data_IF_625002291253
#
_entry.id   IF_625002291253
#
_cell.length_a   1.000
_cell.length_b   1.000
_cell.length_c   1.000
_cell.angle_alpha   90.00
_cell.angle_beta   90.00
_cell.angle_gamma   90.00
#
_symmetry.space_group_name_H-M   'P 1'
#
loop_
_entity.id
_entity.type
_entity.pdbx_description
1 polymer ?
#
# COMPACT_ATOMS: atom_id res chain seq x y z
N UNK A 1 14.13 -10.48 15.36
CA UNK A 1 15.06 -10.25 16.27
C UNK A 1 15.67 -9.38 15.02
N UNK A 2 15.96 -9.22 13.65
CA UNK A 2 16.94 -8.80 12.61
C UNK A 2 16.15 -7.29 12.44
N UNK A 3 14.58 -7.83 12.02
CA UNK A 3 13.96 -6.87 11.80
C UNK A 3 14.16 -5.16 13.29
N UNK A 4 13.83 -5.77 14.45
CA UNK A 4 13.49 -5.56 15.56
C UNK A 4 15.15 -3.99 15.58
N UNK A 5 16.25 -4.93 15.31
CA UNK A 5 17.74 -4.63 15.27
C UNK A 5 17.35 -3.19 14.18
N UNK A 6 17.47 -3.55 13.05
CA UNK A 6 17.13 -2.72 12.17
C UNK A 6 16.07 -1.24 12.45
N UNK A 7 15.37 -1.49 13.90
CA UNK A 7 14.18 -0.05 14.04
C UNK A 7 12.83 -0.25 12.96
N UNK A 8 13.05 -2.02 12.39
CA UNK A 8 11.63 -1.93 11.77
C UNK A 8 10.03 -2.07 12.34
N UNK A 9 9.48 -0.89 12.17
CA UNK A 9 8.00 -0.82 12.91
C UNK A 9 7.06 -2.10 12.66
N UNK A 10 7.01 -2.24 10.66
CA UNK A 10 6.25 -2.88 10.87
C UNK A 10 6.66 -4.31 9.58
N UNK A 11 6.22 -4.92 9.58
CA UNK A 11 6.88 -6.16 8.05
C UNK A 11 5.12 -6.29 7.69
N UNK A 12 5.39 -6.30 6.43
CA UNK A 12 4.14 -6.39 5.07
C UNK A 12 4.47 -7.75 4.24
N UNK A 13 3.76 -7.98 4.12
CA UNK A 13 3.72 -9.09 2.64
C UNK A 13 2.25 -9.15 2.12
N UNK A 14 2.21 -9.91 0.89
CA UNK A 14 1.04 -10.64 0.24
C UNK A 14 1.25 -11.95 0.20
N UNK A 15 0.39 -12.56 0.70
CA UNK A 15 0.34 -13.73 0.56
C UNK A 15 -0.27 -14.25 -1.14
N UNK A 16 0.72 -15.07 -1.36
CA UNK A 16 0.73 -15.78 -2.82
C UNK A 16 -0.79 -16.38 -2.89
N UNK A 17 -1.21 -17.25 -1.85
CA UNK A 17 -2.22 -18.20 -2.27
C UNK A 17 -3.51 -17.61 -0.92
N UNK A 18 -5.07 -17.53 -1.19
CA UNK A 18 -5.54 -17.32 -0.58
C UNK A 18 -5.56 -17.97 0.76
N UNK A 19 -4.89 -19.23 1.25
CA UNK A 19 -4.71 -19.96 1.99
C UNK A 19 -4.35 -19.96 2.99
N UNK A 20 -3.01 -19.13 2.74
CA UNK A 20 -1.80 -18.54 3.31
C UNK A 20 -1.92 -17.25 4.30
N UNK A 21 -3.04 -16.90 4.14
CA UNK A 21 -3.36 -15.81 5.07
C UNK A 21 -3.80 -16.47 6.63
N UNK A 22 -4.52 -17.39 6.51
CA UNK A 22 -4.26 -18.45 7.96
C UNK A 22 -2.96 -18.62 8.16
N UNK A 23 -2.19 -19.20 7.26
CA UNK A 23 -0.83 -19.44 7.61
C UNK A 23 0.08 -18.12 8.84
N UNK A 24 -0.10 -16.93 7.99
CA UNK A 24 0.65 -16.00 8.29
C UNK A 24 -0.18 -15.86 9.54
N UNK A 25 -1.33 -15.54 9.82
CA UNK A 25 -1.92 -15.06 10.92
C UNK A 25 -1.80 -15.86 12.49
N UNK A 26 -1.21 -17.32 12.24
CA UNK A 26 -0.71 -18.13 13.16
C UNK A 26 0.98 -17.15 13.94
N UNK A 27 1.15 -16.38 12.96
CA UNK A 27 2.15 -15.62 13.19
C UNK A 27 2.28 -13.94 13.77
N UNK A 28 0.65 -14.12 13.96
CA UNK A 28 1.19 -12.30 14.58
C UNK A 28 0.01 -11.73 13.21
N UNK A 29 0.62 -12.29 11.93
CA UNK A 29 0.09 -10.87 10.89
C UNK A 29 -1.60 -10.59 10.70
N UNK A 30 -2.31 -9.82 10.05
CA UNK A 30 -3.24 -9.41 10.14
C UNK A 30 -3.73 -8.81 9.08
N UNK A 31 -4.72 -9.17 7.96
CA UNK A 31 -5.19 -8.51 7.32
C UNK A 31 -5.10 -7.11 7.10
N UNK A 32 -4.59 -6.04 6.50
CA UNK A 32 -4.60 -4.83 6.88
C UNK A 32 -4.57 -3.91 5.23
N UNK A 33 -4.14 -4.62 4.50
CA UNK A 33 -4.19 -3.78 3.06
C UNK A 33 -5.44 -4.45 1.90
N UNK A 34 -6.47 -3.13 2.22
CA UNK A 34 -7.73 -3.57 0.96
C UNK A 34 -7.77 -3.30 -0.09
N UNK A 35 -7.84 -3.46 -1.41
CA UNK A 35 -8.21 -3.55 -2.67
C UNK A 35 -9.32 -3.15 -2.96
N UNK A 36 -10.17 -1.93 -3.71
CA UNK A 36 -11.48 -2.19 -4.74
C UNK A 36 -10.35 -2.33 -6.36
N UNK A 37 -11.66 -2.62 -7.30
CA UNK A 37 -11.32 -2.82 -8.85
C UNK A 37 -12.12 -2.18 -9.48
N UNK A 38 -11.72 -0.94 -10.34
CA UNK A 38 -12.54 -0.69 -11.55
C UNK A 38 -12.56 -1.12 -12.70
N UNK A 39 -13.51 -1.61 -13.20
CA UNK A 39 -13.40 -2.28 -14.58
C UNK A 39 -13.74 -1.20 -15.87
N UNK A 40 -13.33 -1.12 -16.84
CA UNK A 40 -13.09 -0.34 -18.07
C UNK A 40 -13.30 -1.31 -19.62
N UNK A 41 -13.94 -1.05 -20.06
CA UNK A 41 -14.14 -1.23 -21.30
C UNK A 41 -13.44 -0.41 -22.45
N UNK A 42 -12.07 -0.99 -23.24
CA UNK A 42 -11.24 0.26 -24.15
C UNK A 42 -12.46 0.64 -25.55
N UNK A 43 -13.47 -0.13 -25.72
CA UNK A 43 -14.10 0.09 -26.93
C UNK A 43 -15.35 1.58 -26.13
N UNK A 44 -15.62 1.21 -25.10
CA UNK A 44 -16.64 2.34 -24.12
C UNK A 44 -15.79 3.74 -23.53
N UNK A 45 -14.39 3.75 -23.86
CA UNK A 45 -13.32 4.67 -23.16
C UNK A 45 -13.61 6.07 -24.68
N UNK A 46 -14.73 7.13 -24.01
CA UNK A 46 -14.04 8.25 -24.71
C UNK A 46 -12.79 8.99 -24.55
N UNK A 47 -11.96 9.00 -25.38
CA UNK A 47 -10.63 9.94 -24.94
C UNK A 47 -10.75 11.30 -25.86
N UNK A 48 -10.67 12.30 -25.21
CA UNK A 48 -10.58 13.69 -25.44
C UNK A 48 -9.11 13.83 -25.62
N UNK A 49 -8.38 13.83 -26.96
CA UNK A 49 -7.29 13.64 -26.83
C UNK A 49 -6.65 15.44 -25.98
N UNK A 50 -5.57 15.40 -24.83
CA UNK A 50 -5.03 16.62 -24.86
C UNK A 50 -3.76 17.10 -25.97
N UNK A 51 -3.88 18.26 -25.74
CA UNK A 51 -2.98 18.76 -27.01
C UNK A 51 -1.63 18.53 -25.89
N UNK A 52 -0.90 18.29 -26.95
CA UNK A 52 0.42 18.40 -27.08
C UNK A 52 0.92 17.20 -25.63
N UNK A 53 -0.05 16.31 -25.40
CA UNK A 53 0.63 15.15 -24.48
C UNK A 53 1.38 14.13 -25.08
N UNK A 54 1.99 13.51 -24.68
CA UNK A 54 2.59 12.13 -25.51
C UNK A 54 2.68 11.34 -24.14
N UNK A 55 2.45 10.15 -24.60
CA UNK A 55 2.23 8.96 -23.69
C UNK A 55 3.74 8.23 -23.79
N UNK A 56 4.78 8.07 -23.34
CA UNK A 56 6.07 7.04 -23.71
C UNK A 56 5.96 5.80 -22.53
N UNK A 57 6.67 4.62 -22.89
CA UNK A 57 6.46 3.35 -22.53
C UNK A 57 8.00 2.96 -21.86
N UNK A 58 7.82 2.53 -20.74
CA UNK A 58 9.49 2.38 -20.65
C UNK A 58 9.67 1.72 -18.84
N UNK A 59 10.75 1.19 -19.07
CA UNK A 59 11.27 0.35 -17.51
C UNK A 59 12.58 0.85 -17.11
N UNK A 60 12.54 2.06 -17.65
CA UNK A 60 14.18 2.10 -17.28
C UNK A 60 13.65 3.38 -15.78
N UNK A 61 14.64 3.40 -14.77
CA UNK A 61 14.24 4.45 -13.93
C UNK A 61 15.06 6.08 -14.10
N UNK A 62 13.82 7.24 -14.35
CA UNK A 62 14.07 8.32 -14.55
C UNK A 62 13.59 8.85 -13.60
N UNK A 63 14.66 9.87 -12.85
CA UNK A 63 14.00 10.66 -11.56
C UNK A 63 12.61 11.34 -11.78
N UNK A 64 12.43 12.27 -12.72
CA UNK A 64 11.29 13.00 -12.76
C UNK A 64 10.04 12.60 -12.54
N UNK A 65 9.60 11.49 -13.14
CA UNK A 65 8.62 10.21 -13.12
C UNK A 65 8.43 10.22 -11.61
N UNK A 66 9.47 9.38 -11.36
CA UNK A 66 10.00 8.76 -9.47
C UNK A 66 9.52 9.69 -8.79
N UNK A 67 9.90 10.88 -8.89
CA UNK A 67 9.44 12.35 -7.92
C UNK A 67 8.10 12.46 -8.50
N UNK A 68 7.30 12.58 -9.51
CA UNK A 68 5.92 12.38 -9.70
C UNK A 68 5.37 11.37 -8.73
N UNK A 69 5.53 10.11 -8.93
CA UNK A 69 5.10 8.97 -8.43
C UNK A 69 5.24 9.17 -7.17
N UNK A 70 5.82 9.17 -6.56
CA UNK A 70 6.29 9.57 -4.76
C UNK A 70 5.78 11.22 -4.11
N UNK A 71 5.20 11.76 -5.15
CA UNK A 71 4.73 13.35 -4.63
C UNK A 71 3.07 12.67 -4.68
N UNK A 72 2.54 12.22 -5.41
CA UNK A 72 1.78 11.59 -5.63
C UNK A 72 1.02 10.59 -4.42
N UNK A 73 1.87 9.31 -4.23
CA UNK A 73 1.75 8.74 -3.09
C UNK A 73 1.77 9.47 -1.84
N UNK A 74 2.22 10.52 -1.31
CA UNK A 74 2.65 11.01 -0.26
C UNK A 74 1.43 12.03 0.15
N UNK A 75 0.59 12.10 -0.62
CA UNK A 75 -0.95 12.77 -0.74
C UNK A 75 -1.79 11.98 -0.08
N UNK A 76 -1.62 10.40 -0.20
CA UNK A 76 -2.32 9.44 0.75
C UNK A 76 -1.69 8.98 2.07
N UNK A 77 -2.78 9.97 2.88
CA UNK A 77 -2.73 9.50 4.42
C UNK A 77 -1.93 7.89 5.00
N UNK A 78 -2.17 7.03 3.91
CA UNK A 78 -1.00 6.26 4.99
C UNK A 78 -1.11 5.04 3.66
N UNK A 79 0.39 4.87 3.17
CA UNK A 79 0.58 4.18 1.73
C UNK A 79 1.95 3.16 1.76
N UNK A 80 2.24 2.09 1.19
CA UNK A 80 3.37 1.82 0.97
C UNK A 80 4.17 2.59 0.19
N UNK A 81 5.44 3.25 0.40
CA UNK A 81 6.43 3.96 -0.36
C UNK A 81 7.45 3.13 -0.81
N UNK A 82 8.17 3.05 -2.08
CA UNK A 82 9.04 2.84 -2.29
C UNK A 82 10.49 3.67 -2.45
N UNK A 83 11.68 3.19 -1.96
CA UNK A 83 13.19 3.96 -2.15
C UNK A 83 13.32 4.14 -3.62
N UNK A 84 14.04 4.96 -4.09
CA UNK A 84 14.48 4.36 -5.20
C UNK A 84 15.08 3.41 -5.73
N UNK A 85 15.70 2.86 -4.38
CA UNK A 85 16.40 1.19 -5.18
C UNK A 85 15.38 0.11 -4.66
N UNK A 86 14.25 0.51 -4.53
CA UNK A 86 13.30 -0.27 -4.33
C UNK A 86 12.35 -0.35 -5.52
N UNK A 87 12.01 0.67 -5.71
CA UNK A 87 11.43 1.35 -7.29
C UNK A 87 11.96 0.62 -8.91
N UNK A 88 13.67 0.61 -8.81
CA UNK A 88 14.31 0.03 -9.47
C UNK A 88 13.68 -1.25 -9.49
N UNK A 89 14.12 -2.14 -8.33
CA UNK A 89 13.48 -3.65 -8.68
C UNK A 89 11.97 -4.00 -8.92
N UNK A 90 11.37 -2.72 -8.30
CA UNK A 90 9.93 -2.77 -9.56
C UNK A 90 9.68 -2.75 -10.72
N UNK A 91 10.62 -1.64 -11.48
CA UNK A 91 10.90 -2.01 -12.79
C UNK A 91 11.58 -3.04 -13.79
N UNK A 92 12.84 -3.30 -12.76
CA UNK A 92 13.23 -4.69 -13.46
C UNK A 92 11.99 -5.97 -13.49
N UNK A 93 11.55 -6.23 -12.60
CA UNK A 93 10.67 -6.86 -12.69
C UNK A 93 9.49 -6.56 -13.53
N UNK A 94 9.07 -5.48 -13.90
CA UNK A 94 8.04 -5.18 -15.25
C UNK A 94 8.57 -5.79 -16.18
N UNK A 95 9.81 -5.28 -16.63
CA UNK A 95 11.16 -5.47 -17.74
C UNK A 95 11.12 -7.26 -17.80
N UNK A 96 11.24 -7.82 -17.20
CA UNK A 96 11.42 -9.76 -17.18
C UNK A 96 10.25 -10.34 -17.23
N UNK A 97 8.95 -9.43 -17.06
CA UNK A 97 7.48 -10.06 -17.21
C UNK A 97 7.13 -9.38 -18.52
N UNK A 98 7.47 -8.58 -18.93
CA UNK A 98 7.03 -8.07 -20.63
C UNK A 98 6.33 -7.08 -20.28
N UNK A 99 5.97 -6.52 -18.70
CA UNK A 99 5.10 -5.09 -18.38
C UNK A 99 5.49 -3.98 -18.47
N UNK A 100 5.24 -2.70 -18.25
CA UNK A 100 5.97 -1.59 -18.26
C UNK A 100 5.00 -0.69 -17.47
N UNK A 101 5.74 0.80 -17.57
CA UNK A 101 5.37 1.87 -17.04
C UNK A 101 4.68 2.81 -18.37
N UNK A 102 3.61 3.51 -18.02
CA UNK A 102 2.93 4.51 -18.90
C UNK A 102 3.29 6.01 -18.51
N UNK A 103 4.14 7.01 -19.48
CA UNK A 103 4.70 8.06 -18.57
C UNK A 103 3.92 8.98 -19.74
N UNK A 104 2.74 9.78 -19.14
CA UNK A 104 2.09 11.12 -19.74
C UNK A 104 3.04 12.02 -19.83
N UNK A 105 3.63 13.03 -20.90
CA UNK A 105 4.11 14.08 -20.79
C UNK A 105 3.15 14.98 -21.35
N UNK A 106 3.48 16.06 -20.71
CA UNK A 106 3.25 17.70 -21.75
C UNK A 106 4.56 18.71 -21.21
N UNK A 107 4.55 19.23 -22.53
CA UNK A 107 6.21 20.70 -22.08
C UNK A 107 7.39 19.91 -21.62
N UNK A 108 7.45 18.72 -21.89
CA UNK A 108 8.64 17.99 -21.12
C UNK A 108 8.08 17.59 -19.29
N UNK A 109 7.24 17.68 -19.01
CA UNK A 109 7.00 18.00 -17.58
C UNK A 109 6.16 16.03 -17.60
N UNK A 110 5.87 15.73 -16.31
CA UNK A 110 5.31 14.20 -16.63
C UNK A 110 3.75 14.76 -15.58
N UNK A 111 2.94 14.38 -16.55
CA UNK A 111 1.10 14.71 -16.46
C UNK A 111 0.50 13.68 -15.82
N UNK A 112 1.42 12.03 -15.45
CA UNK A 112 0.56 11.29 -15.59
C UNK A 112 1.29 9.99 -15.68
N UNK A 113 0.82 8.98 -14.67
CA UNK A 113 1.86 7.49 -14.75
C UNK A 113 0.90 6.36 -14.57
N UNK A 114 1.20 5.40 -15.19
CA UNK A 114 0.05 4.35 -15.42
C UNK A 114 0.99 2.94 -15.18
N UNK A 115 1.61 2.15 -14.24
CA UNK A 115 2.09 0.91 -14.11
C UNK A 115 0.97 -0.31 -14.78
N UNK A 116 1.38 -0.83 -15.84
CA UNK A 116 0.73 -1.84 -16.58
C UNK A 116 1.05 -2.88 -16.24
N UNK A 117 0.66 -4.15 -16.09
CA UNK A 117 0.54 -5.55 -16.66
C UNK A 117 0.05 -6.19 -17.46
N UNK A 118 0.07 -7.45 -18.02
CA UNK A 118 -0.84 -7.99 -18.64
C UNK A 118 -1.16 -9.46 -17.92
N UNK A 119 -2.32 -9.46 -17.79
CA UNK A 119 -2.82 -10.68 -16.87
C UNK A 119 -3.83 -11.58 -17.84
N UNK A 120 -3.73 -12.66 -18.14
CA UNK A 120 -4.57 -13.91 -19.16
C UNK A 120 -5.56 -12.67 -20.37
N UNK A 121 -6.39 -12.24 -20.35
CA UNK A 121 -7.02 -11.44 -21.47
C UNK A 121 -7.32 -10.07 -21.17
N UNK A 122 -6.68 -9.43 -20.05
CA UNK A 122 -6.84 -8.06 -19.02
C UNK A 122 -5.02 -7.02 -19.06
N UNK A 123 -5.91 -6.07 -19.48
CA UNK A 123 -4.86 -4.84 -18.63
C UNK A 123 -4.85 -4.70 -17.67
N UNK A 124 -4.11 -4.74 -16.57
CA UNK A 124 -3.90 -4.89 -14.96
C UNK A 124 -3.30 -3.33 -14.83
N UNK A 125 -3.37 -2.17 -14.30
CA UNK A 125 -3.00 -1.22 -13.82
C UNK A 125 -3.24 -1.04 -12.47
N UNK A 126 -2.03 -1.87 -11.69
CA UNK A 126 -1.49 -1.44 -10.31
C UNK A 126 -1.59 -0.05 -9.63
N UNK A 127 -1.04 0.81 -10.71
CA UNK A 127 -1.51 2.56 -10.13
C UNK A 127 -1.41 3.28 -11.08
N UNK A 128 -2.12 4.32 -10.80
CA UNK A 128 -2.65 5.07 -11.78
C UNK A 128 -2.41 6.68 -11.17
N UNK A 129 -1.61 7.33 -11.92
CA UNK A 129 -1.80 8.78 -11.50
C UNK A 129 -1.76 9.78 -12.85
N UNK A 130 -2.73 10.84 -12.43
CA UNK A 130 -2.84 11.84 -13.75
C UNK A 130 -3.45 12.99 -13.15
N UNK A 131 -2.83 14.39 -13.70
CA UNK A 131 -3.43 15.41 -13.13
C UNK A 131 -4.86 15.74 -14.01
N UNK A 132 -5.34 15.24 -14.77
CA UNK A 132 -6.69 15.60 -15.12
C UNK A 132 -7.43 14.49 -15.59
N UNK A 133 -8.56 13.92 -15.95
CA UNK A 133 -9.65 13.24 -16.58
C UNK A 133 -8.90 12.93 -18.15
N UNK A 134 -8.47 14.04 -18.61
CA UNK A 134 -7.83 13.24 -20.37
C UNK A 134 -6.88 12.52 -19.84
N UNK A 135 -5.36 12.83 -19.48
CA UNK A 135 -4.54 12.38 -19.37
C UNK A 135 -4.98 10.81 -18.72
N UNK A 136 -6.15 10.67 -17.80
CA UNK A 136 -6.18 9.03 -17.32
C UNK A 136 -7.17 8.62 -18.67
N UNK A 137 -8.34 8.91 -18.86
CA UNK A 137 -8.39 7.95 -20.12
C UNK A 137 -7.44 7.79 -21.12
N UNK A 138 -6.59 8.74 -21.38
CA UNK A 138 -5.37 8.38 -22.80
C UNK A 138 -4.48 6.98 -22.01
N UNK A 139 -3.96 7.78 -20.70
CA UNK A 139 -3.37 6.35 -20.21
C UNK A 139 -4.15 4.87 -20.10
N UNK A 140 -5.51 5.31 -19.50
CA UNK A 140 -6.15 3.96 -19.44
C UNK A 140 -6.35 2.67 -21.00
N UNK A 141 -6.32 4.05 -22.17
CA UNK A 141 -6.47 3.14 -23.32
C UNK A 141 -4.97 3.21 -23.98
N UNK A 142 -3.97 3.73 -23.68
CA UNK A 142 -2.66 3.35 -24.21
C UNK A 142 -2.64 2.05 -23.83
N UNK A 143 -2.83 1.51 -22.06
CA UNK A 143 -2.84 0.38 -21.97
C UNK A 143 -3.28 -0.56 -22.17
N UNK A 144 -4.82 -0.80 -22.84
CA UNK A 144 -5.61 -1.35 -23.51
C UNK A 144 -4.85 -1.81 -24.85
N UNK A 145 -4.94 -1.19 -25.78
CA UNK A 145 -3.96 -0.93 -26.67
C UNK A 145 -2.53 -1.59 -26.82
N UNK A 146 -1.74 -1.00 -25.82
CA UNK A 146 -0.58 -2.02 -25.65
C UNK A 146 -0.90 -3.54 -25.77
N UNK A 147 -1.65 -3.58 -24.76
CA UNK A 147 -1.64 -5.44 -24.00
C UNK A 147 -2.76 -6.02 -25.38
N UNK A 148 -3.62 -4.92 -26.75
CA UNK A 148 -4.26 -6.15 -27.08
C UNK A 148 -5.19 -6.93 -26.41
N UNK A 149 -5.81 -5.34 -24.99
CA UNK A 149 -7.00 -6.47 -24.09
C UNK A 149 -8.21 -5.44 -24.56
N UNK A 150 -9.66 -5.72 -24.83
CA UNK A 150 -10.76 -5.02 -24.16
C UNK A 150 -10.68 -4.87 -23.05
N UNK A 151 -10.65 -5.54 -21.92
CA UNK A 151 -11.19 -5.33 -20.37
C UNK A 151 -9.82 -4.50 -19.79
N UNK A 152 -10.24 -3.75 -18.72
CA UNK A 152 -9.07 -2.75 -18.50
C UNK A 152 -9.46 -2.75 -16.75
N UNK A 153 -8.24 -3.33 -16.16
CA UNK A 153 -8.88 -3.47 -14.80
C UNK A 153 -7.66 -2.49 -13.92
N UNK A 154 -8.02 -1.05 -13.01
CA UNK A 154 -7.54 -0.29 -12.72
C UNK A 154 -7.94 -0.63 -10.98
N UNK A 155 -6.71 -1.33 -10.04
CA UNK A 155 -6.85 -1.06 -8.64
C UNK A 155 -6.61 0.35 -8.17
N UNK A 156 -7.43 0.57 -6.97
CA UNK A 156 -7.85 1.43 -6.29
C UNK A 156 -7.49 1.15 -4.95
N UNK A 157 -7.43 2.09 -4.17
CA UNK A 157 -8.05 1.92 -2.56
C UNK A 157 -9.00 1.63 -2.28
N UNK A 158 -9.69 0.81 -1.09
CA UNK A 158 -11.00 1.08 -1.37
C UNK A 158 -11.89 2.17 -1.49
N UNK A 159 -12.98 1.77 -2.04
CA UNK A 159 -14.18 2.95 -1.97
C UNK A 159 -15.24 2.44 -1.88
N UNK A 160 -16.23 2.90 -1.49
CA UNK A 160 -17.56 2.75 -0.93
C UNK A 160 -18.73 2.09 -2.20
N UNK A 161 -18.29 2.74 -3.35
CA UNK A 161 -19.10 2.41 -4.07
C UNK A 161 -18.75 0.96 -5.57
N UNK A 162 -17.62 0.54 -4.04
CA UNK A 162 -16.93 -0.71 -5.44
C UNK A 162 -16.57 -1.66 -3.89
N UNK A 163 -16.92 -3.14 -4.38
CA UNK A 163 -16.64 -4.55 -3.53
C UNK A 163 -14.61 -4.16 -3.00
N UNK A 164 -14.31 -4.54 -2.02
CA UNK A 164 -12.94 -4.22 -1.07
C UNK A 164 -13.00 -5.66 -1.03
N UNK A 165 -11.67 -6.09 -1.67
CA UNK A 165 -10.96 -7.80 -1.36
C UNK A 165 -9.52 -7.37 -0.38
N UNK A 166 -9.24 -8.67 0.46
CA UNK A 166 -7.86 -8.26 0.97
C UNK A 166 -6.97 -8.51 0.19
N UNK A 167 -5.72 -7.38 0.28
CA UNK A 167 -4.50 -7.66 -0.77
C UNK A 167 -3.14 -8.24 0.63
N UNK A 168 -2.91 -7.13 1.25
CA UNK A 168 -2.01 -7.80 1.98
C UNK A 168 -2.18 -7.76 3.57
N UNK A 169 -0.96 -8.50 3.80
CA UNK A 169 -0.83 -8.31 5.77
C UNK A 169 -0.11 -7.52 5.97
N UNK A 170 -0.19 -7.20 7.68
CA UNK A 170 1.14 -6.46 8.12
C UNK A 170 0.92 -6.85 9.66
N UNK A 171 2.01 -6.63 9.99
CA UNK A 171 1.97 -7.38 11.96
C UNK A 171 3.28 -6.01 12.46
N UNK A 172 3.02 -5.79 13.57
CA UNK A 172 3.82 -4.86 14.49
C UNK A 172 5.10 -6.05 14.93
N UNK A 173 6.42 -5.02 14.39
CA UNK A 173 7.48 -5.84 14.86
C UNK A 173 7.92 -5.22 16.09
N UNK A 174 7.89 -3.82 16.40
CA UNK A 174 8.20 -2.96 17.22
C UNK A 174 6.91 -2.26 18.27
N UNK A 175 6.31 -3.17 19.12
CA UNK A 175 4.81 -2.26 19.77
C UNK A 175 5.83 -1.25 20.61
N UNK A 176 6.61 -0.72 21.03
CA UNK A 176 6.66 -0.16 22.29
C UNK A 176 6.79 1.49 20.63
N UNK A 177 7.52 1.55 19.78
CA UNK A 177 7.85 1.90 18.81
C UNK A 177 6.44 2.98 17.75
N UNK A 178 5.71 1.72 17.56
CA UNK A 178 4.22 1.87 17.08
C UNK A 178 3.84 2.55 17.78
N UNK A 179 3.30 2.35 19.21
CA UNK A 179 2.20 2.50 20.26
C UNK A 179 2.95 4.03 20.68
N UNK A 180 3.73 4.57 20.74
CA UNK A 180 4.53 5.90 20.75
C UNK A 180 4.27 6.57 19.78
N UNK A 181 4.39 6.32 18.28
CA UNK A 181 3.87 7.11 17.33
C UNK A 181 2.10 7.38 17.21
N UNK A 182 2.03 6.32 17.16
CA UNK A 182 0.29 6.02 17.62
C UNK A 182 -0.28 6.83 18.39
N UNK A 183 0.27 7.39 20.18
CA UNK A 183 -0.26 8.28 20.99
C UNK A 183 -0.35 9.60 20.38
N UNK A 184 0.79 9.94 20.21
CA UNK A 184 1.43 10.83 19.32
C UNK A 184 0.86 11.56 18.27
N UNK A 185 0.07 10.92 17.39
CA UNK A 185 -0.80 10.77 16.26
C UNK A 185 -2.12 11.78 16.74
N UNK A 186 -2.48 10.77 17.98
CA UNK A 186 -4.00 10.28 18.54
C UNK A 186 -3.95 10.82 19.85
N UNK A 187 -3.68 11.78 20.31
CA UNK A 187 -3.11 12.57 21.43
C UNK A 187 -4.71 12.46 22.79
N UNK A 188 -5.55 12.58 21.74
CA UNK A 188 -7.01 12.02 22.69
C UNK A 188 -7.09 10.53 23.16
N UNK A 189 -6.35 9.49 22.36
CA UNK A 189 -6.53 8.01 22.91
C UNK A 189 -6.34 7.82 24.21
N UNK A 190 -6.74 7.01 24.91
CA UNK A 190 -6.70 6.69 26.28
C UNK A 190 -6.75 5.21 26.21
N UNK A 191 -5.63 4.32 26.90
CA UNK A 191 -6.08 3.52 26.41
C UNK A 191 -5.29 2.08 27.37
N UNK A 192 -5.25 1.23 28.25
CA UNK A 192 -4.63 0.32 28.89
C UNK A 192 -4.24 -1.00 28.31
N UNK A 193 -3.27 -1.31 27.71
CA UNK A 193 -3.30 -3.00 27.36
C UNK A 193 -2.06 -3.30 28.04
N UNK A 194 -2.43 -5.11 28.15
CA UNK A 194 -1.85 -5.91 28.21
C UNK A 194 -1.46 -6.37 27.00
N UNK A 195 -0.69 -6.76 26.43
CA UNK A 195 0.24 -7.56 25.26
C UNK A 195 0.57 -8.87 25.23
N UNK A 196 0.28 -9.36 24.47
CA UNK A 196 0.94 -10.38 24.21
C UNK A 196 1.38 -10.79 22.94
N UNK A 197 2.81 -11.39 22.49
CA UNK A 197 3.42 -11.78 21.27
C UNK A 197 3.88 -13.08 21.33
N UNK A 198 3.55 -13.86 21.54
CA UNK A 198 4.17 -15.66 21.09
C UNK A 198 5.49 -15.47 19.90
N UNK A 199 5.54 -14.48 18.80
CA UNK A 199 6.87 -14.99 18.59
C UNK A 199 7.89 -14.10 18.55
N UNK A 200 7.41 -12.91 19.25
CA UNK A 200 8.95 -11.40 19.65
C UNK A 200 7.82 -11.11 21.14
N UNK A 201 8.77 -11.84 22.51
CA UNK A 201 8.89 -11.72 24.00
C UNK A 201 8.79 -10.65 24.50
N UNK A 202 9.84 -9.82 23.18
CA UNK A 202 9.87 -7.85 23.90
C UNK A 202 9.13 -7.27 23.67
N UNK A 203 8.15 -7.72 23.17
CA UNK A 203 6.54 -7.04 23.00
C UNK A 203 5.38 -7.20 24.03
N UNK A 204 6.11 -8.42 24.86
CA UNK A 204 4.91 -8.60 25.77
C UNK A 204 5.26 -7.45 27.05
N UNK A 205 4.18 -6.82 27.66
CA UNK A 205 3.85 -5.95 28.78
C UNK A 205 2.51 -5.48 28.57
N UNK A 206 2.84 -4.07 29.86
CA UNK A 206 2.02 -3.20 29.94
C UNK A 206 1.98 -2.04 29.33
N UNK A 207 1.01 -1.63 28.45
CA UNK A 207 1.71 -0.02 27.61
C UNK A 207 0.27 0.27 27.49
N UNK A 208 0.45 1.80 28.66
CA UNK A 208 0.04 3.11 28.78
C UNK A 208 -0.08 3.89 27.76
N UNK A 209 -1.35 4.44 27.02
CA UNK A 209 -1.55 5.36 26.53
C UNK A 209 -1.99 6.60 27.17
N UNK A 210 -2.16 8.12 27.13
CA UNK A 210 -2.47 9.01 27.68
C UNK A 210 -2.19 10.04 27.49
N UNK A 211 -2.84 11.19 26.74
CA UNK A 211 -2.41 12.50 26.24
C UNK A 211 -1.06 12.86 25.57
N UNK A 212 -1.15 11.94 24.21
CA UNK A 212 -0.05 11.57 23.39
C UNK A 212 1.46 11.11 23.71
N UNK A 213 1.08 10.40 24.75
CA UNK A 213 2.26 9.40 25.28
C UNK A 213 1.90 8.12 25.40
N UNK A 214 3.14 7.37 25.01
CA UNK A 214 3.09 5.74 25.63
C UNK A 214 3.93 5.52 26.34
N UNK A 215 3.58 4.65 28.06
CA UNK A 215 4.67 4.40 29.83
C UNK A 215 3.97 3.08 28.75
N UNK A 216 5.53 2.50 29.32
CA UNK A 216 5.80 0.99 29.20
C UNK A 216 5.66 0.30 30.70
N UNK A 217 5.29 -0.90 31.17
CA UNK A 217 6.05 -1.53 32.89
C UNK A 217 5.61 -2.77 32.61
N UNK A 218 6.67 -3.18 32.75
CA UNK A 218 6.66 -4.86 33.52
C UNK A 218 5.66 -5.42 34.51
N UNK A 219 5.00 -4.31 35.22
CA UNK A 219 4.40 -4.51 36.19
C UNK A 219 2.62 -3.82 35.89
N UNK A 220 2.09 -4.67 35.69
CA UNK A 220 0.13 -4.17 35.92
C UNK A 220 0.26 -3.08 36.86
N UNK A 221 -0.27 -1.94 36.59
CA UNK A 221 -0.57 -0.83 37.10
C UNK A 221 -2.48 -0.79 37.15
N UNK A 222 -2.73 -0.36 38.36
CA UNK A 222 -3.95 -0.64 38.69
C UNK A 222 -4.73 0.10 37.43
N UNK A 223 -6.32 -0.44 37.27
CA UNK A 223 -7.05 0.07 36.18
C UNK A 223 -7.84 -1.12 35.22
N UNK A 224 -8.65 -0.60 34.37
CA UNK A 224 -9.32 -1.46 33.54
C UNK A 224 -7.96 -1.76 32.24
N UNK A 225 -7.71 -3.14 32.24
CA UNK A 225 -6.83 -3.52 31.06
C UNK A 225 -7.22 -3.87 29.41
N UNK A 226 -7.35 -3.63 28.86
CA UNK A 226 -7.41 -4.64 27.28
C UNK A 226 -6.92 -5.38 27.00
N UNK A 227 -6.79 -7.01 26.95
CA UNK A 227 -6.05 -7.85 26.41
C UNK A 227 -5.81 -7.49 25.21
N UNK A 228 -4.78 -7.80 24.61
CA UNK A 228 -4.78 -8.19 22.99
C UNK A 228 -3.42 -8.75 22.68
N UNK A 229 -3.56 -9.56 21.94
CA UNK A 229 -2.11 -9.73 21.05
C UNK A 229 -1.93 -9.35 19.87
N UNK A 230 -0.47 -9.07 19.37
CA UNK A 230 0.22 -8.63 18.30
C UNK A 230 -0.90 -8.17 17.40
N UNK A 231 -1.36 -9.27 16.79
CA UNK A 231 -2.09 -9.39 15.55
C UNK A 231 -3.68 -7.95 15.78
N UNK A 232 -4.41 -8.44 16.91
CA UNK A 232 -5.19 -7.42 17.73
C UNK A 232 -4.98 -5.97 17.61
N UNK A 233 -3.90 -5.85 18.17
CA UNK A 233 -2.95 -4.49 18.06
C UNK A 233 -2.70 -4.18 16.80
N UNK A 234 -2.13 -5.20 15.97
CA UNK A 234 -1.79 -4.35 14.49
C UNK A 234 -3.18 -4.08 13.39
N UNK A 235 -4.34 -5.02 13.43
CA UNK A 235 -5.38 -4.88 13.21
C UNK A 235 -5.80 -3.66 13.50
N UNK A 236 -6.55 -3.20 14.98
CA UNK A 236 -6.94 -1.94 15.49
C UNK A 236 -6.17 -0.86 15.07
N UNK A 237 -4.51 -0.32 14.73
CA UNK A 237 -4.40 0.57 14.76
C UNK A 237 -4.02 0.69 13.07
N UNK A 238 -4.23 -0.22 12.02
CA UNK A 238 -3.85 -0.08 10.74
C UNK A 238 -5.34 -0.08 10.47
N UNK A 239 -6.68 -0.90 10.88
CA UNK A 239 -7.99 -0.40 10.79
C UNK A 239 -8.17 1.12 10.52
N UNK A 240 -7.91 1.75 11.56
CA UNK A 240 -8.46 3.16 11.51
C UNK A 240 -7.60 4.12 10.61
N UNK A 241 -6.07 3.42 10.04
CA UNK A 241 -5.37 4.35 8.91
C UNK A 241 -5.60 4.06 7.70
N UNK A 242 -6.58 2.69 7.36
CA UNK A 242 -7.03 2.66 6.10
C UNK A 242 -5.70 2.56 4.96
N UNK A 243 -4.69 1.70 5.43
CA UNK A 243 -3.28 1.43 4.46
C UNK A 243 -3.60 0.80 3.42
N UNK A 244 -2.95 1.84 2.49
CA UNK A 244 -3.18 0.91 1.35
C UNK A 244 -1.28 0.50 0.29
N UNK A 245 -2.08 -0.31 -0.78
CA UNK A 245 -0.40 -1.09 -0.82
C UNK A 245 -0.55 -1.29 -2.42
N UNK A 246 0.47 -0.88 -3.21
CA UNK A 246 0.67 -0.99 -4.15
C UNK A 246 2.01 -1.14 -4.86
N UNK A 247 2.32 -1.61 -5.98
CA UNK A 247 3.70 -1.81 -6.55
C UNK A 247 4.74 -3.06 -5.67
N UNK A 248 3.71 -4.18 -5.49
CA UNK A 248 4.25 -5.13 -4.62
C UNK A 248 4.74 -6.53 -5.29
N UNK A 249 6.14 -6.72 -5.53
CA UNK A 249 6.25 -7.51 -6.38
C UNK A 249 5.69 -8.90 -5.61
N UNK A 250 5.85 -10.06 -6.76
CA UNK A 250 4.93 -11.04 -6.50
C UNK A 250 5.99 -12.78 -6.60
#
# INVERSE_FOLDING_TARGET
AKMLRNGTYFSTLIPAEPWLFGYYAKTGYTPAFRISHKVFSLSELTIDPEPDTMIEETTEYQEDYYQYLTGKLSERACCLQHTPTDFKVVLADLALTQNTVLIARKDNRVTGIAVVYKHDDSSYINELFADNEAVRAQLLYRAGLRNGTERIILQLPPVESLPSVPLGMARIIDARAVLQLYAAGCPEVEMNIELTDEQLSVNNGYYYLCKGKCMTSEVRLPGVHTRMTIAELSEKILDEMQPYMSLMMN
#
